data_IF_328608378917
#
_entry.id   IF_328608378917
#
_cell.length_a   1.000
_cell.length_b   1.000
_cell.length_c   1.000
_cell.angle_alpha   90.00
_cell.angle_beta   90.00
_cell.angle_gamma   90.00
#
_symmetry.space_group_name_H-M   'P 1'
#
loop_
_entity.id
_entity.type
_entity.pdbx_description
1 polymer ?
#
# COMPACT_ATOMS: atom_id res chain seq x y z
N UNK A 1 -2.94 -18.86 3.95
CA UNK A 1 -3.94 -18.23 2.97
C UNK A 1 -3.03 -18.40 1.54
N UNK A 2 -3.44 -18.84 0.92
CA UNK A 2 -2.58 -18.92 -0.29
C UNK A 2 -3.27 -18.20 -1.57
N UNK A 3 -1.88 -17.60 -2.02
CA UNK A 3 -2.23 -16.60 -3.57
C UNK A 3 -3.36 -16.46 -4.09
N UNK A 4 -3.72 -18.19 -4.79
CA UNK A 4 -4.92 -18.48 -5.06
C UNK A 4 -6.10 -17.67 -4.65
N UNK A 5 -6.05 -17.83 -3.41
CA UNK A 5 -7.95 -17.70 -2.88
C UNK A 5 -7.69 -16.02 -3.04
N UNK A 6 -6.80 -15.39 -2.69
CA UNK A 6 -6.93 -13.75 -3.01
C UNK A 6 -7.02 -13.62 -4.44
N UNK A 7 -6.64 -14.13 -5.55
CA UNK A 7 -6.81 -14.14 -7.13
C UNK A 7 -8.42 -14.19 -7.06
N UNK A 8 -8.84 -15.30 -6.60
CA UNK A 8 -10.21 -16.08 -6.57
C UNK A 8 -11.42 -15.05 -5.97
N UNK A 9 -10.69 -14.34 -4.77
CA UNK A 9 -11.86 -13.16 -4.14
C UNK A 9 -11.92 -11.65 -5.08
N UNK A 10 -10.71 -11.72 -5.58
CA UNK A 10 -10.26 -10.02 -6.81
C UNK A 10 -11.35 -10.59 -7.23
N UNK A 11 -11.38 -11.88 -8.46
CA UNK A 11 -12.22 -12.13 -9.66
C UNK A 11 -13.44 -12.37 -9.40
N UNK A 12 -14.00 -12.97 -8.04
CA UNK A 12 -15.54 -12.67 -7.81
C UNK A 12 -15.41 -11.35 -7.54
N UNK A 13 -14.91 -10.51 -6.18
CA UNK A 13 -15.60 -9.41 -6.48
C UNK A 13 -15.83 -8.28 -7.40
N UNK A 14 -14.64 -8.31 -8.72
CA UNK A 14 -14.73 -7.69 -9.63
C UNK A 14 -16.02 -7.92 -10.88
N UNK A 15 -16.39 -9.51 -10.91
CA UNK A 15 -17.63 -9.95 -11.33
C UNK A 15 -18.53 -9.33 -10.66
N UNK A 16 -18.96 -9.18 -9.40
CA UNK A 16 -20.30 -8.84 -8.24
C UNK A 16 -20.10 -6.96 -9.05
N UNK A 17 -18.71 -6.58 -8.77
CA UNK A 17 -18.66 -4.85 -9.20
C UNK A 17 -19.65 -4.62 -10.66
N UNK A 18 -19.54 -5.55 -11.66
CA UNK A 18 -19.52 -5.43 -12.95
C UNK A 18 -21.54 -5.91 -12.86
N UNK A 19 -21.75 -6.72 -12.28
CA UNK A 19 -23.08 -7.02 -12.42
C UNK A 19 -24.10 -6.12 -11.46
N UNK A 20 -23.67 -5.62 -10.05
CA UNK A 20 -24.18 -4.11 -9.97
C UNK A 20 -24.18 -3.08 -10.76
N UNK A 21 -23.33 -2.74 -11.54
CA UNK A 21 -22.74 -1.22 -11.65
C UNK A 21 -24.30 -1.80 -13.00
N UNK A 22 -24.20 -3.11 -14.16
CA UNK A 22 -25.16 -3.33 -15.36
C UNK A 22 -27.04 -3.34 -14.26
N UNK A 23 -27.08 -3.42 -13.42
CA UNK A 23 -28.37 -3.30 -12.32
C UNK A 23 -28.23 -1.70 -12.02
N UNK A 24 -27.37 -0.98 -11.86
CA UNK A 24 -27.67 0.80 -11.98
C UNK A 24 -27.78 1.23 -12.94
N UNK A 25 -27.77 0.94 -13.97
CA UNK A 25 -27.78 1.13 -15.24
C UNK A 25 -29.09 0.92 -15.78
N UNK A 26 -29.45 -0.27 -15.25
CA UNK A 26 -31.13 -0.69 -15.87
C UNK A 26 -31.81 0.06 -14.79
N UNK A 27 -31.46 0.12 -13.90
CA UNK A 27 -32.66 1.01 -12.41
C UNK A 27 -33.11 2.17 -12.90
N UNK A 28 -31.43 3.13 -13.33
CA UNK A 28 -32.08 4.20 -13.74
C UNK A 28 -32.78 4.58 -15.34
N UNK A 29 -32.53 3.70 -15.86
CA UNK A 29 -33.58 3.45 -17.06
C UNK A 29 -34.62 3.55 -16.73
N UNK A 30 -35.07 2.60 -15.61
CA UNK A 30 -36.51 2.18 -15.07
C UNK A 30 -37.10 3.34 -14.88
N UNK A 31 -36.34 4.20 -13.20
CA UNK A 31 -36.65 5.32 -13.31
C UNK A 31 -37.08 6.67 -14.02
N UNK A 32 -36.44 6.61 -15.08
CA UNK A 32 -36.72 7.28 -16.35
C UNK A 32 -37.49 7.24 -17.14
N UNK A 33 -37.78 5.47 -17.43
CA UNK A 33 -39.28 4.83 -18.50
C UNK A 33 -40.51 5.63 -17.39
N UNK A 34 -40.36 5.12 -15.79
CA UNK A 34 -41.37 5.46 -15.00
C UNK A 34 -41.95 6.83 -14.57
N UNK A 35 -40.93 8.02 -14.97
CA UNK A 35 -41.30 9.22 -15.03
C UNK A 35 -41.62 9.99 -16.57
N UNK A 36 -41.39 8.91 -17.24
CA UNK A 36 -42.01 9.28 -18.83
C UNK A 36 -43.22 9.13 -19.02
N UNK A 37 -43.78 7.41 -18.49
CA UNK A 37 -45.18 7.02 -18.24
C UNK A 37 -45.84 7.97 -17.51
N UNK A 38 -45.57 8.60 -16.36
CA UNK A 38 -46.01 9.72 -15.18
C UNK A 38 -47.00 10.65 -16.23
N UNK A 39 -45.40 11.27 -17.17
CA UNK A 39 -45.40 12.47 -17.68
C UNK A 39 -46.30 12.25 -18.94
N UNK A 40 -46.94 11.28 -19.55
CA UNK A 40 -47.66 10.74 -20.31
C UNK A 40 -48.82 10.51 -19.97
N UNK A 41 -48.80 10.14 -18.65
CA UNK A 41 -50.29 10.11 -17.92
C UNK A 41 -50.87 8.96 -18.31
N UNK A 42 -50.11 7.83 -17.96
CA UNK A 42 -49.96 6.35 -18.57
C UNK A 42 -50.35 5.79 -17.16
N UNK A 43 -49.52 6.19 -16.35
CA UNK A 43 -49.44 5.33 -14.77
C UNK A 43 -50.60 7.01 -13.66
N UNK A 44 -50.95 6.18 -13.44
CA UNK A 44 -51.59 7.06 -11.83
C UNK A 44 -50.22 7.61 -10.96
N UNK A 45 -50.50 9.23 -10.30
CA UNK A 45 -49.73 9.24 -9.39
C UNK A 45 -49.46 8.56 -8.02
N UNK A 46 -50.60 7.56 -7.17
CA UNK A 46 -50.12 7.43 -6.40
C UNK A 46 -49.30 5.77 -6.64
N UNK A 47 -49.70 5.01 -7.93
CA UNK A 47 -48.70 3.96 -8.32
C UNK A 47 -47.37 4.37 -8.94
N UNK A 48 -47.20 5.65 -9.36
CA UNK A 48 -45.80 6.43 -9.62
C UNK A 48 -45.04 6.66 -8.25
N UNK A 49 -45.49 7.13 -7.55
CA UNK A 49 -45.17 7.62 -6.21
C UNK A 49 -44.35 6.08 -5.59
N UNK A 50 -45.63 5.21 -5.80
CA UNK A 50 -44.91 4.26 -4.67
C UNK A 50 -43.36 3.14 -5.94
N UNK A 51 -44.00 3.23 -6.57
CA UNK A 51 -42.37 2.45 -8.05
C UNK A 51 -41.73 3.53 -7.47
N UNK A 52 -41.52 4.75 -7.89
CA UNK A 52 -40.59 5.42 -7.83
C UNK A 52 -39.46 5.55 -6.37
N UNK A 53 -40.56 5.68 -4.79
CA UNK A 53 -39.87 5.14 -3.93
C UNK A 53 -38.97 3.65 -3.97
N UNK A 54 -39.95 2.80 -4.15
CA UNK A 54 -39.42 0.94 -4.35
C UNK A 54 -37.65 1.58 -5.29
N UNK A 55 -37.58 1.63 -7.01
CA UNK A 55 -36.94 1.62 -7.31
C UNK A 55 -35.34 2.91 -6.92
N UNK A 56 -36.00 3.95 -6.49
CA UNK A 56 -34.67 4.72 -5.99
C UNK A 56 -34.48 4.01 -4.87
N UNK A 57 -34.75 3.42 -3.62
CA UNK A 57 -34.07 2.78 -2.54
C UNK A 57 -33.30 1.66 -3.14
N UNK A 58 -33.55 0.94 -3.76
CA UNK A 58 -32.93 -0.44 -4.62
C UNK A 58 -31.85 0.60 -5.42
N UNK A 59 -31.65 1.49 -6.11
CA UNK A 59 -31.08 2.00 -6.71
C UNK A 59 -29.71 2.87 -5.51
N UNK A 60 -30.30 3.42 -4.66
CA UNK A 60 -29.57 3.28 -3.47
C UNK A 60 -28.55 2.22 -2.90
N UNK A 61 -29.15 1.39 -2.34
CA UNK A 61 -28.55 0.16 -1.82
C UNK A 61 -27.66 -0.29 -3.16
N UNK A 62 -27.82 -0.54 -4.49
CA UNK A 62 -26.96 -1.20 -5.38
C UNK A 62 -25.76 0.14 -5.38
N UNK A 63 -26.16 1.11 -5.59
CA UNK A 63 -24.52 2.28 -5.30
C UNK A 63 -24.35 1.58 -4.07
N UNK A 64 -24.31 1.76 -2.73
CA UNK A 64 -23.81 1.59 -1.54
C UNK A 64 -22.88 0.19 -1.92
N UNK A 65 -23.63 -1.15 -2.33
CA UNK A 65 -22.86 -2.13 -2.30
C UNK A 65 -21.73 -2.00 -3.55
N UNK A 66 -21.90 -1.38 -4.39
CA UNK A 66 -20.83 -0.67 -5.52
C UNK A 66 -19.69 -0.74 -5.47
N UNK A 67 -20.03 0.72 -4.18
CA UNK A 67 -19.43 1.02 -3.50
C UNK A 67 -17.90 0.77 -2.86
N UNK A 68 -19.15 -0.44 -2.21
CA UNK A 68 -18.33 -1.60 -0.77
C UNK A 68 -17.58 -2.22 -1.72
N UNK A 69 -17.79 -3.01 -2.89
CA UNK A 69 -17.01 -4.22 -3.79
C UNK A 69 -15.70 -3.40 -4.35
N UNK A 70 -16.14 -1.79 -4.61
CA UNK A 70 -14.80 -1.29 -5.34
C UNK A 70 -13.73 -0.95 -4.16
N UNK A 71 -14.06 -0.62 -2.87
CA UNK A 71 -13.14 -0.70 -2.00
C UNK A 71 -12.90 -1.93 -1.24
N UNK A 72 -12.93 -2.32 -1.37
CA UNK A 72 -12.69 -4.23 -1.16
C UNK A 72 -11.33 -4.33 -2.91
N UNK A 73 -11.96 -4.35 -3.47
CA UNK A 73 -11.02 -4.40 -5.13
C UNK A 73 -9.85 -3.92 -4.33
N UNK A 74 -9.70 -2.24 -4.12
CA UNK A 74 -8.68 -1.67 -3.76
C UNK A 74 -7.69 -2.17 -2.88
N UNK A 75 -8.38 -2.29 -1.55
CA UNK A 75 -7.62 -3.10 -0.53
C UNK A 75 -6.70 -3.94 -0.79
N UNK A 76 -7.57 -5.06 -1.53
CA UNK A 76 -7.54 -6.66 -1.52
C UNK A 76 -6.18 -6.32 -3.13
N UNK A 77 -5.99 -5.17 -3.69
CA UNK A 77 -4.81 -4.83 -4.53
C UNK A 77 -3.68 -4.07 -4.08
N UNK A 78 -4.11 -3.25 -2.60
CA UNK A 78 -2.91 -2.83 -1.75
C UNK A 78 -2.41 -3.83 -0.96
N UNK A 79 -2.89 -4.62 -0.75
CA UNK A 79 -2.65 -5.89 0.15
C UNK A 79 -1.50 -6.61 -0.70
N UNK A 80 -1.64 -7.17 -1.88
CA UNK A 80 -1.23 -7.78 -3.09
C UNK A 80 0.31 -7.43 -3.16
N UNK A 81 0.19 -5.63 -3.41
CA UNK A 81 1.15 -5.29 -3.51
C UNK A 81 2.29 -5.11 -2.54
N UNK A 82 1.83 -4.92 -1.01
CA UNK A 82 2.58 -4.85 0.36
C UNK A 82 2.96 -6.84 0.42
N UNK A 83 2.53 -7.52 0.15
CA UNK A 83 3.06 -9.00 0.11
C UNK A 83 4.37 -9.23 -1.12
N UNK A 84 4.27 -8.42 -2.21
CA UNK A 84 5.55 -8.08 -3.12
C UNK A 84 6.07 -7.51 -2.32
N UNK A 85 6.37 -6.56 -2.03
CA UNK A 85 7.36 -5.21 -1.12
C UNK A 85 7.99 -5.97 -0.25
N UNK A 86 7.49 -6.81 0.65
CA UNK A 86 7.93 -7.63 2.20
C UNK A 86 8.57 -9.15 1.19
N UNK A 87 8.52 -9.56 -0.33
CA UNK A 87 8.90 -10.58 -0.09
C UNK A 87 10.78 -10.16 -0.87
N UNK A 88 10.64 -9.13 -1.91
CA UNK A 88 12.10 -7.79 -2.15
C UNK A 88 13.09 -7.66 -0.80
N UNK A 89 11.84 -6.99 -0.01
CA UNK A 89 12.80 -6.56 1.12
C UNK A 89 13.54 -8.20 2.37
N UNK A 90 12.70 -9.47 2.19
CA UNK A 90 13.14 -10.12 2.60
C UNK A 90 14.35 -10.62 1.50
N UNK A 91 14.55 -10.86 0.11
CA UNK A 91 15.30 -11.17 -0.23
C UNK A 91 16.89 -9.95 -0.30
N UNK A 92 16.39 -8.82 -0.40
CA UNK A 92 17.48 -7.94 0.14
C UNK A 92 17.93 -8.22 1.61
N UNK A 93 17.73 -8.56 2.95
CA UNK A 93 17.54 -8.63 3.72
C UNK A 93 18.60 -10.04 3.70
N UNK A 94 18.82 -10.68 2.94
CA UNK A 94 19.47 -12.04 2.86
C UNK A 94 20.36 -11.81 2.40
N UNK A 95 20.58 -11.05 1.26
CA UNK A 95 21.62 -10.36 0.34
C UNK A 95 23.16 -9.95 1.09
N UNK A 96 22.32 -8.86 2.26
CA UNK A 96 22.91 -8.22 3.16
C UNK A 96 23.45 -9.47 4.01
N UNK A 97 22.71 -9.97 4.64
CA UNK A 97 23.09 -10.66 5.53
C UNK A 97 24.57 -11.65 5.15
N UNK A 98 24.46 -12.33 4.02
CA UNK A 98 25.88 -12.84 2.84
C UNK A 98 26.41 -11.77 2.80
N UNK A 99 26.44 -10.73 2.79
CA UNK A 99 27.64 -9.52 2.80
C UNK A 99 28.43 -9.66 4.22
N UNK A 100 27.37 -9.41 4.95
CA UNK A 100 27.41 -8.66 6.36
C UNK A 100 28.80 -10.09 6.96
N UNK A 101 27.85 -11.68 6.61
CA UNK A 101 29.10 -12.98 7.21
C UNK A 101 30.48 -13.04 6.50
N UNK A 102 30.52 -12.63 4.82
CA UNK A 102 31.75 -12.81 4.38
C UNK A 102 33.03 -11.72 4.67
N UNK A 103 32.03 -10.24 5.01
CA UNK A 103 32.78 -9.09 5.52
C UNK A 103 33.34 -9.90 7.00
N UNK A 104 32.66 -10.50 8.00
CA UNK A 104 33.14 -11.11 9.06
C UNK A 104 34.30 -12.41 8.99
N UNK A 105 33.92 -12.84 8.27
CA UNK A 105 35.07 -13.71 7.77
C UNK A 105 36.43 -13.01 7.04
N UNK A 106 36.39 -12.11 6.48
CA UNK A 106 37.52 -11.16 5.91
C UNK A 106 38.16 -10.75 6.83
N UNK A 107 37.12 -10.02 7.80
CA UNK A 107 37.60 -9.35 8.96
C UNK A 107 38.05 -10.45 10.18
N UNK A 108 37.99 -11.94 10.54
CA UNK A 108 38.87 -12.73 10.93
C UNK A 108 39.83 -13.21 10.67
N UNK A 109 39.94 -13.30 9.42
CA UNK A 109 41.34 -13.82 8.88
C UNK A 109 42.42 -12.63 9.00
N UNK A 110 41.81 -11.46 8.81
CA UNK A 110 42.96 -10.28 8.78
C UNK A 110 43.52 -10.14 10.42
N UNK A 111 42.48 -10.56 10.72
CA UNK A 111 42.78 -10.60 13.19
C UNK A 111 43.82 -11.61 12.95
N UNK A 112 43.42 -12.98 12.13
CA UNK A 112 44.81 -13.75 12.22
C UNK A 112 45.98 -13.66 11.57
N UNK A 113 45.84 -12.92 10.65
CA UNK A 113 47.25 -12.44 10.33
C UNK A 113 47.65 -10.95 11.37
N UNK A 114 47.34 -10.84 11.65
CA UNK A 114 47.69 -9.54 12.52
C UNK A 114 48.50 -10.41 13.88
N UNK A 115 47.66 -11.14 14.40
CA UNK A 115 48.17 -11.95 15.44
C UNK A 115 49.14 -12.78 15.25
N UNK A 116 49.50 -13.52 13.88
CA UNK A 116 50.48 -14.15 13.62
C UNK A 116 51.79 -13.28 13.64
N UNK A 117 51.42 -12.11 12.58
CA UNK A 117 52.73 -11.00 12.43
C UNK A 117 53.19 -10.74 14.22
N UNK A 118 51.97 -9.91 14.88
CA UNK A 118 52.23 -9.79 16.40
C UNK A 118 53.25 -10.97 16.96
N UNK A 119 52.95 -12.36 16.90
CA UNK A 119 54.10 -13.42 17.34
C UNK A 119 55.52 -13.21 16.90
N UNK A 120 55.42 -12.99 15.29
CA UNK A 120 56.94 -13.07 14.60
C UNK A 120 57.76 -12.18 15.24
N UNK A 121 57.19 -10.54 15.45
CA UNK A 121 57.83 -9.66 15.97
C UNK A 121 58.13 -9.64 17.60
N UNK A 122 57.59 -10.83 18.44
CA UNK A 122 57.69 -10.31 19.85
C UNK A 122 56.82 -9.57 20.13
N UNK A 123 55.58 -8.79 19.90
CA UNK A 123 54.72 -7.94 20.35
C UNK A 123 53.93 -8.85 21.08
N UNK A 124 53.02 -8.36 22.69
CA UNK A 124 52.47 -8.88 22.92
C UNK A 124 51.16 -8.06 22.59
N UNK A 125 50.12 -8.72 21.77
CA UNK A 125 49.01 -8.33 21.31
C UNK A 125 47.96 -8.45 22.54
N UNK A 126 47.90 -7.67 23.92
CA UNK A 126 47.20 -8.24 24.85
C UNK A 126 45.63 -8.64 24.38
N UNK A 127 44.99 -9.65 24.20
CA UNK A 127 43.58 -10.40 23.87
C UNK A 127 43.23 -8.92 24.83
N UNK A 128 42.57 -8.15 24.11
CA UNK A 128 41.56 -7.34 24.44
C UNK A 128 40.82 -8.24 25.02
N UNK A 129 40.25 -8.56 26.13
CA UNK A 129 38.94 -9.35 26.39
C UNK A 129 37.77 -8.95 25.51
N UNK A 130 37.13 -10.18 24.99
CA UNK A 130 36.08 -10.01 24.52
C UNK A 130 35.37 -9.53 25.57
N UNK A 131 35.07 -8.23 25.57
CA UNK A 131 33.77 -7.59 26.84
C UNK A 131 32.56 -8.60 26.21
N UNK A 132 32.18 -9.45 26.77
CA UNK A 132 31.17 -10.23 26.51
C UNK A 132 30.27 -9.48 25.32
N UNK A 133 29.65 -10.36 24.87
CA UNK A 133 28.76 -9.48 23.52
C UNK A 133 27.46 -9.06 24.57
N UNK A 134 27.03 -8.28 24.34
CA UNK A 134 25.99 -7.49 25.68
C UNK A 134 25.11 -8.11 25.82
N UNK A 135 24.60 -8.27 26.59
CA UNK A 135 23.45 -9.81 26.71
C UNK A 135 22.57 -9.34 25.84
N UNK A 136 22.13 -10.40 24.92
CA UNK A 136 21.01 -10.28 24.06
C UNK A 136 19.92 -9.82 24.85
N UNK A 137 19.77 -8.32 24.43
CA UNK A 137 18.47 -7.78 24.68
C UNK A 137 17.17 -8.51 25.04
N UNK A 138 16.95 -8.58 26.41
CA UNK A 138 15.84 -9.78 26.92
C UNK A 138 14.70 -9.11 25.79
N UNK A 139 13.81 -9.50 25.38
CA UNK A 139 13.04 -9.04 24.91
C UNK A 139 11.72 -9.24 25.98
N UNK A 140 12.42 -7.91 27.01
CA UNK A 140 11.41 -7.21 27.50
C UNK A 140 10.15 -6.90 26.19
N UNK A 141 9.01 -7.19 26.50
CA UNK A 141 7.87 -6.79 25.89
C UNK A 141 7.91 -5.19 26.75
N UNK A 142 8.67 -4.17 25.73
CA UNK A 142 8.80 -2.90 26.03
C UNK A 142 7.44 -2.66 25.41
N UNK A 143 5.85 -2.88 26.31
CA UNK A 143 4.97 -1.85 26.22
C UNK A 143 5.84 0.07 25.80
N UNK A 144 6.12 0.21 24.79
CA UNK A 144 6.34 1.27 24.19
C UNK A 144 5.37 2.53 25.24
N UNK A 145 6.05 3.30 26.12
CA UNK A 145 5.33 4.30 26.43
C UNK A 145 4.88 5.27 25.19
N UNK A 146 3.47 5.33 25.92
CA UNK A 146 2.76 6.21 24.35
C UNK A 146 3.92 7.05 24.37
N UNK A 147 4.51 7.61 22.78
CA UNK A 147 4.88 8.45 22.70
C UNK A 147 4.22 9.60 22.76
N UNK A 148 4.23 10.62 23.17
CA UNK A 148 3.43 12.32 22.96
C UNK A 148 3.24 12.19 21.32
N UNK A 149 2.15 11.97 21.12
CA UNK A 149 1.28 12.18 19.44
C UNK A 149 1.98 13.46 18.86
N UNK A 150 2.69 13.88 17.74
CA UNK A 150 3.19 14.48 17.44
C UNK A 150 2.22 16.49 17.37
N UNK A 151 1.96 17.18 17.46
CA UNK A 151 1.21 18.18 17.64
C UNK A 151 0.84 17.59 15.84
N UNK A 152 -0.53 17.99 15.30
CA UNK A 152 -0.75 17.99 14.04
C UNK A 152 -0.20 19.20 13.41
N UNK A 153 0.26 19.18 12.31
CA UNK A 153 0.78 20.47 11.40
C UNK A 153 0.13 21.38 11.25
N UNK A 154 0.37 22.35 11.67
CA UNK A 154 -0.37 23.67 12.06
C UNK A 154 -0.76 24.40 10.49
N UNK A 155 -1.99 24.51 10.00
CA UNK A 155 -1.78 25.35 8.50
C UNK A 155 -1.53 25.65 7.61
N UNK A 156 -0.38 26.34 8.32
CA UNK A 156 0.40 26.80 7.07
C UNK A 156 1.55 25.91 6.95
N UNK A 157 2.21 25.10 7.60
CA UNK A 157 3.04 23.69 7.58
C UNK A 157 1.99 22.97 6.51
N UNK A 158 1.20 22.76 6.31
CA UNK A 158 0.14 22.16 5.46
C UNK A 158 0.03 22.96 4.04
N UNK A 159 0.21 24.16 4.47
CA UNK A 159 -0.16 24.99 2.80
C UNK A 159 1.06 25.36 2.17
N UNK A 160 2.31 25.51 2.83
CA UNK A 160 3.87 25.30 2.69
C UNK A 160 3.75 23.71 1.86
N UNK A 161 3.79 22.61 2.80
CA UNK A 161 4.07 21.41 2.04
C UNK A 161 3.03 21.22 0.48
N UNK A 162 1.93 21.32 0.71
CA UNK A 162 0.88 21.79 -0.80
C UNK A 162 0.72 22.22 -1.98
N UNK A 163 1.97 23.28 -1.25
CA UNK A 163 2.59 24.57 -2.77
C UNK A 163 4.05 23.53 -3.22
N UNK A 164 5.06 22.71 -1.66
CA UNK A 164 6.14 22.22 -2.93
C UNK A 164 5.42 20.61 -3.65
N UNK A 165 4.74 20.05 -2.88
CA UNK A 165 4.15 19.14 -4.12
C UNK A 165 3.57 19.24 -5.31
N UNK A 166 2.56 21.01 -5.90
CA UNK A 166 2.57 21.37 -6.83
C UNK A 166 3.86 21.49 -7.36
N UNK A 167 4.83 22.13 -6.52
CA UNK A 167 6.11 22.51 -7.74
C UNK A 167 6.80 21.43 -8.38
N UNK A 168 6.59 20.24 -7.26
CA UNK A 168 7.80 19.20 -7.65
C UNK A 168 6.86 18.42 -8.64
N UNK A 169 5.41 18.43 -8.98
CA UNK A 169 4.36 17.87 -9.80
C UNK A 169 4.56 18.42 -11.09
N UNK A 170 5.10 19.54 -10.90
CA UNK A 170 5.07 20.57 -11.64
C UNK A 170 6.45 20.26 -12.94
N UNK A 171 7.24 19.76 -11.96
CA UNK A 171 8.97 19.90 -12.56
C UNK A 171 8.86 17.97 -13.08
N UNK A 172 8.43 17.14 -12.72
CA UNK A 172 8.28 15.93 -12.74
C UNK A 172 7.52 15.93 -14.18
N UNK A 173 6.53 16.57 -14.52
CA UNK A 173 5.66 16.81 -15.92
C UNK A 173 6.46 17.07 -16.91
N UNK A 174 7.22 18.16 -16.69
CA UNK A 174 8.18 18.63 -17.63
C UNK A 174 9.57 17.48 -17.71
N UNK A 175 10.07 17.09 -16.91
CA UNK A 175 11.13 15.87 -16.88
C UNK A 175 10.61 14.57 -18.05
N UNK A 176 9.30 14.31 -17.60
CA UNK A 176 8.51 13.38 -18.40
C UNK A 176 8.44 13.71 -20.05
N UNK A 177 7.80 15.04 -20.17
CA UNK A 177 7.79 15.66 -21.77
C UNK A 177 9.56 15.35 -22.00
N UNK A 178 10.34 15.98 -21.21
CA UNK A 178 11.48 16.08 -22.07
C UNK A 178 12.26 14.77 -22.77
N UNK A 179 12.02 13.56 -21.53
CA UNK A 179 12.17 11.61 -21.69
C UNK A 179 11.43 11.49 -22.86
N UNK A 180 10.38 11.93 -23.28
CA UNK A 180 9.34 11.40 -24.25
C UNK A 180 9.44 11.93 -25.47
N UNK A 181 10.11 13.27 -25.51
CA UNK A 181 10.52 14.07 -26.31
C UNK A 181 11.94 13.25 -27.32
N UNK A 182 13.06 13.14 -26.50
CA UNK A 182 14.28 12.30 -26.31
C UNK A 182 13.92 10.84 -26.68
N UNK A 183 12.88 10.08 -26.83
CA UNK A 183 12.70 9.13 -27.15
C UNK A 183 11.99 8.67 -28.24
N UNK A 184 11.75 9.98 -28.89
CA UNK A 184 10.99 9.96 -30.25
C UNK A 184 12.18 10.18 -31.31
N UNK A 185 13.57 10.56 -30.77
CA UNK A 185 14.30 10.93 -32.03
C UNK A 185 15.12 9.85 -32.15
#
# INVERSE_FOLDING_TARGET
>A
MDTEDFERAIGSAEKQATYLRVEQVALRAALEELKRMHDGREVDAALYDELYQRYSQRLADVNEKAEQYRRITQSIKHITRYEREIELLKASQKDFLERLEKTESKLQEERGKVLEMADRFGVILAPREMAAPPPAPTREVHREPERPVPPAPSPAEVSEAESEIERLRKEILSELERVKAQAKR
#
